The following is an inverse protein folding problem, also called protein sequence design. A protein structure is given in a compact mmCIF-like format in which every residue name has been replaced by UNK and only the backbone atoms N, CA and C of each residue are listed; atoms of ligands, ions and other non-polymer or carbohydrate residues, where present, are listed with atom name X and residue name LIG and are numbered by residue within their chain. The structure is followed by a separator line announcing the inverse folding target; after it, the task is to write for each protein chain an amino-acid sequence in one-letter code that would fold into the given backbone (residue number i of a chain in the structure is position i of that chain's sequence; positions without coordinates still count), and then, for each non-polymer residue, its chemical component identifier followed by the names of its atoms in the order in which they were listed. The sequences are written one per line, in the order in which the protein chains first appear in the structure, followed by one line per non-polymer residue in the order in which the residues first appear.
data_IF_523252468412
#
_entry.id   IF_523252468412
#
_cell.length_a   1.000
_cell.length_b   1.000
_cell.length_c   1.000
_cell.angle_alpha   90.00
_cell.angle_beta   90.00
_cell.angle_gamma   90.00
#
_symmetry.space_group_name_H-M   'P 1'
#
loop_
_entity.id
_entity.type
_entity.pdbx_description
1 polymer ?
#
# COMPACT_ATOMS: atom_id res chain seq x y z
N UNK A 1 15.56 8.25 16.26
CA UNK A 1 14.59 9.22 16.26
C UNK A 1 14.87 9.81 14.85
N UNK A 2 14.28 9.33 13.35
CA UNK A 2 13.83 9.76 12.30
C UNK A 2 12.57 9.04 11.57
N UNK A 3 11.38 8.61 12.68
CA UNK A 3 10.01 7.63 11.90
C UNK A 3 8.87 9.11 12.19
N UNK A 4 9.38 10.19 12.64
CA UNK A 4 7.99 11.53 12.82
C UNK A 4 7.01 10.97 11.30
N UNK A 5 8.12 11.66 10.42
CA UNK A 5 7.65 11.84 8.71
C UNK A 5 6.91 10.37 8.27
N UNK A 6 7.68 9.43 8.63
CA UNK A 6 7.46 8.14 8.04
C UNK A 6 5.79 7.50 8.73
N UNK A 7 5.44 8.54 9.94
CA UNK A 7 3.88 8.29 10.21
C UNK A 7 2.72 8.86 9.53
N UNK A 8 3.51 10.18 9.04
CA UNK A 8 2.36 11.28 8.47
C UNK A 8 2.60 11.03 6.65
N UNK A 9 2.98 10.07 5.88
CA UNK A 9 2.24 9.81 4.82
C UNK A 9 1.02 9.74 4.19
N UNK A 10 0.18 9.85 5.01
CA UNK A 10 -1.47 9.58 4.40
C UNK A 10 -1.48 11.43 3.81
N UNK A 11 -0.95 12.05 5.27
CA UNK A 11 -0.97 13.95 4.86
C UNK A 11 0.21 14.40 4.13
N UNK A 12 1.16 13.95 3.26
CA UNK A 12 2.17 13.84 2.83
C UNK A 12 1.73 13.73 1.35
N UNK A 13 0.95 12.55 1.18
CA UNK A 13 0.29 12.03 0.06
C UNK A 13 -1.36 13.27 -0.15
N UNK A 14 -2.03 13.85 0.90
CA UNK A 14 -2.76 14.68 0.94
C UNK A 14 -2.23 15.90 -0.03
N UNK A 15 -1.15 16.51 0.45
CA UNK A 15 -0.93 17.66 0.27
C UNK A 15 0.10 17.10 -1.42
N UNK A 16 0.87 16.06 -1.44
CA UNK A 16 1.30 16.21 -3.13
C UNK A 16 0.15 15.69 -3.84
N UNK A 17 -1.08 15.23 -3.76
CA UNK A 17 -2.30 15.43 -4.55
C UNK A 17 -2.77 16.60 -4.51
N UNK A 18 -3.02 17.04 -3.66
CA UNK A 18 -3.17 18.58 -3.57
C UNK A 18 -2.49 19.51 -4.72
N UNK A 19 -1.12 19.51 -4.63
CA UNK A 19 -0.15 20.14 -5.48
C UNK A 19 0.22 19.76 -6.84
N UNK A 20 -0.16 18.79 -7.34
CA UNK A 20 -0.19 18.27 -8.51
C UNK A 20 -1.00 18.20 -9.72
N UNK A 21 -0.82 18.54 -10.74
CA UNK A 21 -2.03 18.58 -11.85
C UNK A 21 -2.32 17.19 -11.85
N UNK A 22 -3.95 17.01 -12.22
CA UNK A 22 -4.59 15.50 -12.19
C UNK A 22 -4.17 14.65 -13.77
N UNK A 23 -4.23 15.84 -15.03
CA UNK A 23 -3.86 14.92 -16.22
C UNK A 23 -2.45 14.69 -16.14
N UNK A 24 -1.66 15.77 -15.62
CA UNK A 24 -0.28 15.44 -15.16
C UNK A 24 0.23 13.31 -14.54
N UNK A 25 -0.52 13.32 -13.59
CA UNK A 25 -0.49 12.45 -12.53
C UNK A 25 -0.88 11.46 -13.30
N UNK A 26 -1.97 11.57 -14.33
CA UNK A 26 -2.75 10.66 -15.12
C UNK A 26 -1.81 9.85 -16.30
N UNK A 27 -1.20 10.84 -16.68
CA UNK A 27 -0.41 10.57 -17.99
C UNK A 27 1.42 9.85 -17.64
N UNK A 28 1.72 10.31 -16.64
CA UNK A 28 3.48 10.09 -16.26
C UNK A 28 3.07 9.66 -14.99
N UNK A 29 1.98 9.67 -13.93
CA UNK A 29 2.10 8.60 -12.94
C UNK A 29 3.12 9.48 -11.91
N UNK A 30 2.58 8.40 -10.05
CA UNK A 30 3.28 8.78 -9.25
C UNK A 30 4.75 8.72 -9.15
N UNK A 31 4.98 7.76 -9.92
CA UNK A 31 7.13 7.23 -9.89
C UNK A 31 7.56 8.54 -10.50
N UNK A 32 6.93 9.08 -11.58
CA UNK A 32 7.31 10.41 -12.35
C UNK A 32 7.38 11.77 -11.67
N UNK A 33 6.19 11.70 -11.12
CA UNK A 33 6.05 13.06 -10.19
C UNK A 33 6.31 13.65 -9.43
N UNK A 34 6.63 12.31 -8.50
CA UNK A 34 6.93 12.29 -7.09
C UNK A 34 7.55 11.18 -6.68
N UNK A 35 9.07 10.75 -6.92
CA UNK A 35 9.98 9.85 -6.84
C UNK A 35 10.30 9.44 -5.74
N UNK A 36 10.62 10.39 -4.60
CA UNK A 36 10.60 10.82 -3.38
C UNK A 36 9.37 9.80 -2.72
N UNK A 37 8.28 9.91 -2.57
CA UNK A 37 7.43 9.69 -2.34
C UNK A 37 7.03 7.88 -2.29
N UNK A 38 7.10 7.54 -3.51
CA UNK A 38 7.25 6.40 -4.30
C UNK A 38 8.29 5.35 -3.51
N UNK A 39 9.90 5.77 -2.88
CA UNK A 39 10.55 4.78 -1.59
C UNK A 39 10.15 4.16 -0.89
N UNK A 40 8.91 4.75 -0.14
CA UNK A 40 8.21 4.30 0.86
C UNK A 40 7.33 2.69 0.37
N UNK A 41 7.66 1.63 1.07
CA UNK A 41 7.16 0.36 0.59
C UNK A 41 5.57 0.79 1.39
N UNK A 42 5.36 1.63 2.40
CA UNK A 42 3.48 2.16 2.75
C UNK A 42 2.76 2.65 1.26
N UNK A 43 3.55 2.74 0.17
CA UNK A 43 2.79 3.68 -0.65
C UNK A 43 2.93 2.35 -2.20
N UNK A 44 1.67 2.23 -2.83
CA UNK A 44 1.71 1.52 -3.76
C UNK A 44 0.88 2.89 -4.69
N UNK A 45 0.94 2.72 -6.04
CA UNK A 45 -0.07 3.26 -7.32
C UNK A 45 -0.19 2.32 -8.37
N UNK A 46 -1.17 2.05 -8.73
CA UNK A 46 -2.17 1.34 -9.79
C UNK A 46 -2.75 2.20 -10.67
N UNK A 47 -1.38 2.18 -11.26
CA UNK A 47 -1.64 3.21 -12.75
C UNK A 47 -3.02 2.89 -13.80
N UNK A 48 -3.41 1.76 -13.53
CA UNK A 48 -4.40 1.16 -14.70
C UNK A 48 -6.04 1.63 -13.72
N UNK A 49 -5.84 1.43 -12.55
CA UNK A 49 -7.24 1.85 -11.71
C UNK A 49 -7.51 3.41 -11.80
N UNK A 50 -5.99 4.20 -12.08
CA UNK A 50 -6.02 5.45 -11.16
C UNK A 50 -6.30 5.53 -9.60
N UNK A 51 -5.70 4.68 -8.71
CA UNK A 51 -5.74 4.34 -7.67
C UNK A 51 -4.41 4.37 -6.83
N UNK A 52 -4.14 5.27 -5.56
CA UNK A 52 -3.24 5.07 -4.64
C UNK A 52 -3.36 4.28 -3.56
N UNK A 53 -2.47 3.78 -3.28
CA UNK A 53 -3.04 3.29 -1.49
C UNK A 53 -1.73 3.68 -0.70
N UNK A 54 -2.02 4.16 0.53
CA UNK A 54 -0.67 4.13 1.70
C UNK A 54 -1.48 4.06 2.97
N UNK A 55 -0.30 3.25 3.58
CA UNK A 55 -0.16 2.61 4.26
C UNK A 55 -0.02 3.78 5.97
N UNK A 56 -0.97 3.86 6.90
CA UNK A 56 -1.12 4.93 7.71
C UNK A 56 -0.13 3.60 9.11
N UNK A 57 0.23 4.99 10.22
CA UNK A 57 0.86 4.24 11.24
C UNK A 57 -0.08 3.87 12.47
N UNK A 58 -1.14 4.27 12.18
CA UNK A 58 -2.50 3.79 12.65
C UNK A 58 -2.92 2.61 12.37
N UNK A 59 -2.23 1.72 11.52
CA UNK A 59 -2.61 0.33 10.46
C UNK A 59 -4.22 0.58 9.98
N UNK A 60 -4.85 2.26 9.63
CA UNK A 60 -5.51 2.54 8.37
C UNK A 60 -4.77 2.10 7.18
N UNK A 61 -6.00 1.88 6.15
CA UNK A 61 -5.15 1.51 4.41
C UNK A 61 -5.96 3.01 4.26
N UNK A 62 -5.49 3.98 3.10
CA UNK A 62 -5.92 5.05 2.53
C UNK A 62 -5.89 4.63 1.12
N UNK A 63 -7.29 4.81 0.66
CA UNK A 63 -7.05 4.45 -0.80
C UNK A 63 -7.86 5.68 -1.14
N UNK A 64 -6.77 6.25 -2.02
CA UNK A 64 -7.27 7.43 -3.13
C UNK A 64 -7.18 7.07 -4.24
N UNK A 65 -8.80 7.28 -4.80
CA UNK A 65 -9.42 7.52 -6.39
C UNK A 65 -9.30 8.39 -7.06
N UNK A 66 -8.38 8.74 -7.74
CA UNK A 66 -8.07 10.09 -8.25
C UNK A 66 -8.94 10.16 -9.58
N UNK A 67 -10.25 9.25 -9.78
CA UNK A 67 -10.90 9.71 -10.81
C UNK A 67 -12.30 10.51 -10.09
N UNK A 68 -12.41 10.44 -9.10
CA UNK A 68 -13.70 10.68 -8.14
C UNK A 68 -13.20 11.74 -7.51
N UNK A 69 -11.44 12.05 -7.06
CA UNK A 69 -11.23 12.88 -5.74
C UNK A 69 -11.76 12.47 -4.87
N UNK A 70 -11.72 11.28 -4.41
CA UNK A 70 -11.83 10.33 -3.33
C UNK A 70 -11.18 9.78 -2.45
N UNK A 71 -10.64 9.87 -1.22
CA UNK A 71 -10.15 8.96 0.22
C UNK A 71 -10.91 8.34 0.76
N UNK A 72 -10.87 7.02 0.44
CA UNK A 72 -11.43 5.93 2.05
C UNK A 72 -10.43 5.82 2.52
N UNK A 73 -10.59 5.93 4.25
CA UNK A 73 -9.96 4.90 5.34
C UNK A 73 -10.61 3.73 5.35
N UNK A 74 -9.96 2.59 5.58
CA UNK A 74 -10.09 1.00 5.96
C UNK A 74 -9.37 0.83 7.25
N UNK A 75 -9.58 0.06 8.05
CA UNK A 75 -9.06 -0.51 9.09
C UNK A 75 -8.55 -1.88 8.22
N UNK A 76 -7.08 -2.29 8.80
CA UNK A 76 -6.84 -2.95 7.87
C UNK A 76 -6.06 -3.77 9.02
N UNK A 77 -5.09 -2.94 9.76
CA UNK A 77 -4.00 -3.72 10.84
C UNK A 77 -4.11 -2.88 12.14
N UNK A 78 -4.22 -3.08 13.27
CA UNK A 78 -4.39 -2.78 14.78
C UNK A 78 -2.69 -1.72 14.75
N UNK A 79 -1.53 -2.28 13.77
CA UNK A 79 -0.09 -1.56 14.12
C UNK A 79 0.40 -0.89 12.79
N UNK A 80 1.27 0.05 12.94
CA UNK A 80 1.61 0.73 11.44
C UNK A 80 1.67 -0.70 10.10
N UNK A 81 1.20 -0.46 9.46
CA UNK A 81 0.93 -0.73 7.96
C UNK A 81 2.71 -0.82 7.55
N UNK A 82 3.14 -1.95 7.25
CA UNK A 82 5.17 -1.20 6.25
C UNK A 82 5.13 -1.47 5.52
N UNK A 83 4.16 -2.41 4.72
CA UNK A 83 4.40 -3.09 3.29
C UNK A 83 2.99 -2.88 2.31
N UNK A 84 3.06 -2.66 1.34
CA UNK A 84 1.80 -2.59 0.72
C UNK A 84 2.26 -2.43 -1.23
N UNK A 85 1.74 -3.58 -1.84
CA UNK A 85 1.40 -3.65 -3.42
C UNK A 85 0.26 -3.99 -3.76
N UNK A 86 -0.32 -3.02 -5.01
CA UNK A 86 -1.31 -3.64 -6.08
C UNK A 86 -1.05 -4.47 -6.78
N UNK A 87 -1.47 -5.13 -7.06
CA UNK A 87 -1.50 -6.53 -8.18
C UNK A 87 -1.25 -5.53 -9.45
N UNK A 88 -0.82 -6.08 -10.34
CA UNK A 88 -0.43 -5.56 -11.83
C UNK A 88 -2.03 -5.06 -12.52
N UNK A 89 -2.34 -6.29 -12.26
CA UNK A 89 -3.94 -6.05 -13.07
C UNK A 89 -4.95 -5.16 -11.97
N UNK A 90 -4.13 -4.62 -10.90
CA UNK A 90 -5.01 -3.68 -10.14
C UNK A 90 -6.31 -4.06 -9.24
N UNK A 91 -6.43 -5.89 -9.34
CA UNK A 91 -7.83 -6.40 -8.98
C UNK A 91 -7.46 -6.54 -7.42
N UNK A 92 -6.13 -6.66 -6.94
CA UNK A 92 -5.55 -7.03 -5.73
C UNK A 92 -4.88 -6.31 -4.88
N UNK A 93 -4.73 -5.75 -3.69
CA UNK A 93 -4.26 -4.79 -2.95
C UNK A 93 -3.52 -5.93 -1.65
N UNK A 94 -2.30 -5.90 -1.58
CA UNK A 94 -1.97 -6.30 -0.21
C UNK A 94 -1.54 -5.35 0.79
N UNK A 95 -1.64 -5.39 2.52
CA UNK A 95 -1.03 -4.82 3.18
C UNK A 95 -0.17 -5.75 4.19
N UNK A 96 0.88 -5.30 4.55
CA UNK A 96 1.57 -6.41 5.98
C UNK A 96 2.20 -5.14 6.71
N UNK A 97 1.35 -5.59 7.86
CA UNK A 97 2.25 -5.22 9.33
C UNK A 97 3.38 -5.88 9.69
N UNK A 98 4.34 -6.00 10.13
CA UNK A 98 5.50 -6.38 10.85
C UNK A 98 5.57 -6.40 12.22
N UNK A 99 4.57 -5.62 13.11
CA UNK A 99 4.35 -5.67 14.02
C UNK A 99 3.35 -6.69 14.56
N UNK A 100 2.41 -7.02 13.66
CA UNK A 100 1.39 -8.31 14.23
C UNK A 100 1.70 -9.23 13.42
N UNK A 101 3.25 -9.41 12.41
CA UNK A 101 3.44 -10.74 11.89
C UNK A 101 2.36 -10.79 10.77
N UNK A 102 1.49 -10.02 10.37
CA UNK A 102 -0.06 -10.26 9.38
C UNK A 102 0.16 -9.80 8.22
N UNK A 103 -0.39 -10.48 6.77
CA UNK A 103 -0.54 -9.83 5.85
C UNK A 103 -1.83 -10.01 5.74
N UNK A 104 -2.73 -8.94 4.66
CA UNK A 104 -4.02 -9.25 4.49
C UNK A 104 -4.04 -8.78 2.72
N UNK A 105 -4.53 -9.61 2.14
CA UNK A 105 -5.22 -9.28 0.56
C UNK A 105 -6.34 -9.04 0.70
N UNK A 106 -7.26 -7.82 -0.04
CA UNK A 106 -7.54 -7.33 -0.41
C UNK A 106 -7.95 -7.30 -1.74
N UNK A 107 -9.80 -7.30 -2.25
CA UNK A 107 -10.08 -7.67 -3.48
C UNK A 107 -10.45 -6.33 -3.55
N UNK A 108 -9.97 -5.42 -5.09
CA UNK A 108 -10.60 -3.83 -5.33
C UNK A 108 -10.85 -3.89 -6.79
N UNK A 109 -12.11 -3.57 -6.23
CA UNK A 109 -13.40 -3.47 -7.42
C UNK A 109 -13.59 -1.61 -7.60
N UNK A 110 -13.99 -1.39 -8.94
CA UNK A 110 -14.35 -0.46 -9.73
C UNK A 110 -15.93 -0.56 -9.93
N UNK A 111 -16.67 0.74 -9.82
CA UNK A 111 -18.00 0.77 -10.43
C UNK A 111 -18.37 0.65 -11.94
N UNK A 112 -19.40 -0.48 -12.14
CA UNK A 112 -19.21 -0.94 -13.72
C UNK A 112 -19.54 -0.02 -14.62
N UNK A 113 -18.26 1.07 -15.28
CA UNK A 113 -18.31 2.00 -16.13
C UNK A 113 -17.85 2.67 -15.69
N UNK A 114 -17.66 2.87 -13.77
CA UNK A 114 -17.19 4.02 -13.27
C UNK A 114 -18.94 4.62 -12.47
N UNK A 115 -19.92 3.83 -12.50
CA UNK A 115 -20.97 4.11 -12.12
C UNK A 115 -21.13 2.83 -11.03
N UNK A 116 -21.25 3.79 -9.38
CA UNK A 116 -21.32 2.84 -8.51
C UNK A 116 -19.88 3.28 -7.43
N UNK A 117 -20.04 2.86 -6.66
CA UNK A 117 -19.28 2.76 -5.57
C UNK A 117 -17.79 1.51 -5.77
N UNK A 118 -16.40 2.24 -5.52
CA UNK A 118 -15.68 2.13 -5.01
C UNK A 118 -15.51 1.28 -4.17
N UNK A 119 -15.18 -0.23 -3.99
CA UNK A 119 -14.88 -1.10 -2.88
C UNK A 119 -13.84 -1.83 -2.75
N UNK A 120 -13.42 -1.68 -1.83
CA UNK A 120 -12.23 -2.70 -1.48
C UNK A 120 -12.20 -3.59 -0.06
N UNK A 121 -12.67 -5.03 -0.24
CA UNK A 121 -12.62 -5.91 0.75
C UNK A 121 -11.59 -6.45 1.17
N UNK A 122 -11.36 -6.84 2.43
CA UNK A 122 -10.34 -7.81 2.47
C UNK A 122 -10.95 -9.39 1.94
N UNK A 123 -9.96 -10.10 1.79
CA UNK A 123 -10.24 -11.47 1.44
C UNK A 123 -9.50 -12.38 2.11
N UNK A 124 -8.69 -12.37 2.35
CA UNK A 124 -8.09 -13.53 3.03
C UNK A 124 -6.69 -12.68 3.89
N UNK A 125 -6.63 -13.36 5.34
CA UNK A 125 -5.60 -12.65 6.14
C UNK A 125 -4.18 -13.92 6.24
N UNK A 126 -2.45 -13.81 6.38
CA UNK A 126 -1.78 -14.54 6.77
C UNK A 126 -1.12 -14.41 7.84
N UNK A 127 -0.75 -15.46 8.96
CA UNK A 127 0.24 -15.45 9.62
C UNK A 127 1.80 -15.50 8.98
N UNK A 128 2.50 -14.45 9.82
CA UNK A 128 3.67 -14.76 9.23
C UNK A 128 4.61 -14.89 10.56
N UNK A 129 6.04 -15.62 10.44
CA UNK A 129 7.02 -16.17 11.53
C UNK A 129 7.04 -14.49 11.63
N UNK A 130 7.47 -14.15 12.99
CA UNK A 130 7.82 -12.74 13.77
C UNK A 130 9.65 -12.67 12.99
N UNK A 131 9.66 -11.51 13.18
CA UNK A 131 11.86 -10.59 13.15
C UNK A 131 11.67 -10.88 14.49
N UNK A 132 12.72 -11.44 14.46
CA UNK A 132 13.84 -11.19 15.76
C UNK A 132 13.65 -9.62 16.23
N UNK A 133 14.03 -8.64 16.96
CA UNK A 133 14.29 -7.48 17.27
C UNK A 133 14.33 -6.94 16.43
N UNK A 134 13.12 -6.36 16.13
CA UNK A 134 12.04 -5.92 14.97
C UNK A 134 12.36 -4.91 15.10
N UNK A 135 12.31 -4.36 16.28
CA UNK A 135 13.00 -2.71 16.77
C UNK A 135 14.67 -2.13 16.87
N UNK A 136 15.59 -3.08 16.63
CA UNK A 136 16.93 -2.81 16.09
C UNK A 136 17.34 -2.17 14.47
N UNK A 137 15.92 -3.00 13.89
CA UNK A 137 15.95 -2.52 12.41
C UNK A 137 15.55 -1.49 11.98
N UNK A 138 15.93 -1.14 10.68
CA UNK A 138 15.14 0.34 10.01
C UNK A 138 13.81 0.35 9.70
N UNK A 139 13.00 0.90 10.29
CA UNK A 139 11.57 0.77 10.14
C UNK A 139 10.93 1.12 8.73
N UNK A 140 11.54 1.76 7.89
CA UNK A 140 11.68 2.13 6.50
C UNK A 140 11.99 0.61 5.28
N UNK A 141 12.92 0.00 6.03
CA UNK A 141 13.05 -1.52 5.59
C UNK A 141 12.63 -2.46 6.37
N UNK A 142 11.56 -2.43 6.65
CA UNK A 142 11.37 -4.01 7.46
C UNK A 142 10.40 -4.95 6.66
N UNK A 143 9.78 -4.95 5.54
CA UNK A 143 8.87 -5.72 4.67
C UNK A 143 9.16 -4.65 3.37
N UNK A 144 8.71 -6.13 2.33
CA UNK A 144 8.73 -5.45 0.69
C UNK A 144 7.86 -6.42 -0.12
N UNK A 145 6.38 -5.89 -0.33
CA UNK A 145 5.82 -6.56 -1.45
C UNK A 145 6.37 -6.42 -2.30
N UNK A 146 6.20 -7.74 -3.21
CA UNK A 146 6.86 -8.20 -4.85
C UNK A 146 6.01 -8.78 -5.60
N UNK A 147 4.79 -8.34 -6.49
CA UNK A 147 3.65 -9.43 -7.42
C UNK A 147 5.00 -10.11 -8.29
N UNK A 148 4.81 -10.84 -8.57
CA UNK A 148 5.69 -12.25 -9.34
C UNK A 148 4.66 -12.39 -10.55
N UNK A 149 3.37 -12.17 -10.88
CA UNK A 149 2.37 -12.29 -11.37
C UNK A 149 1.04 -12.03 -10.93
N UNK A 150 0.09 -11.98 -11.77
CA UNK A 150 -1.71 -11.20 -10.90
C UNK A 150 -2.13 -12.03 -9.77
N UNK A 151 -1.47 -13.03 -9.28
CA UNK A 151 -1.96 -14.04 -8.57
C UNK A 151 -1.12 -14.19 -6.85
N UNK A 152 0.19 -14.05 -8.02
CA UNK A 152 1.32 -14.32 -6.13
C UNK A 152 1.85 -12.92 -6.27
N UNK A 153 2.34 -13.13 -4.49
CA UNK A 153 3.14 -12.03 -4.23
C UNK A 153 4.42 -13.15 -3.28
N UNK A 154 5.73 -11.90 -3.33
CA UNK A 154 6.17 -12.15 -2.72
C UNK A 154 6.83 -11.53 -1.54
N UNK A 155 6.42 -11.70 -0.41
CA UNK A 155 6.83 -10.81 0.81
C UNK A 155 8.43 -10.94 1.35
N UNK A 156 9.02 -10.40 1.36
CA UNK A 156 10.83 -9.99 1.93
C UNK A 156 10.52 -9.17 3.00
N UNK A 157 11.36 -10.17 3.64
CA UNK A 157 11.52 -9.60 5.28
C UNK A 157 13.00 -9.22 5.20
N UNK A 158 13.39 -8.28 6.34
CA UNK A 158 14.70 -7.11 6.27
C UNK A 158 15.50 -8.44 7.11
N UNK A 159 14.93 -9.91 7.85
CA UNK A 159 16.02 -10.53 8.18
C UNK A 159 15.90 -11.42 6.75
N UNK A 160 15.72 -11.29 5.56
CA UNK A 160 16.25 -11.89 4.26
C UNK A 160 14.94 -12.61 4.02
N UNK A 161 14.49 -13.38 4.81
CA UNK A 161 13.04 -14.41 4.80
C UNK A 161 12.42 -14.09 3.47
N UNK A 162 12.04 -14.84 2.76
CA UNK A 162 10.94 -14.77 1.27
C UNK A 162 9.66 -15.85 2.06
N UNK A 163 8.70 -14.94 1.48
CA UNK A 163 7.58 -15.68 1.64
C UNK A 163 6.70 -15.95 0.21
N UNK A 164 6.33 -16.54 -0.30
CA UNK A 164 5.13 -16.27 -1.38
C UNK A 164 3.63 -16.92 -0.93
N UNK A 165 2.65 -16.15 -1.54
CA UNK A 165 0.99 -16.02 -0.83
C UNK A 165 0.34 -16.01 -1.99
N UNK A 166 -0.46 -16.10 -2.58
CA UNK A 166 -1.68 -16.69 -3.42
C UNK A 166 -3.07 -16.19 -3.12
N UNK A 167 -3.72 -15.26 -3.62
CA UNK A 167 -4.90 -14.85 -3.92
C UNK A 167 -5.89 -15.72 -3.97
#
# INVERSE_FOLDING_TARGET
MQSEIAGLLVEVMDIALHCVDGNELKNRGLAELCPAICKFNQISHCAQTRRIAVGANSGNLAIYELRQNKCQMIPAHTHPITSLAFSPDGKYLVSYSCAENRLSFWQTSTGMFGLGQSQTRCTKGYSTAPIPDVSRLNPMRLAKLVWINNRTVTLMLADGSETRFNV
#
